data_IF_258964372369
#
_entry.id   IF_258964372369
#
_cell.length_a   1.000
_cell.length_b   1.000
_cell.length_c   1.000
_cell.angle_alpha   90.00
_cell.angle_beta   90.00
_cell.angle_gamma   90.00
#
_symmetry.space_group_name_H-M   'P 1'
#
loop_
_entity.id
_entity.type
_entity.pdbx_description
1 polymer ?
#
# COMPACT_ATOMS: atom_id res chain seq x y z
N UNK A 1 -56.54 35.07 7.92
CA UNK A 1 -55.74 34.07 8.59
C UNK A 1 -56.07 32.83 8.11
N UNK A 2 -55.32 32.29 7.00
CA UNK A 2 -54.33 31.10 7.45
C UNK A 2 -54.76 30.02 7.90
N UNK A 3 -54.90 28.95 7.07
CA UNK A 3 -54.38 27.75 7.08
C UNK A 3 -53.75 27.07 6.54
N UNK A 4 -52.63 26.53 6.35
CA UNK A 4 -51.43 26.25 5.31
C UNK A 4 -51.03 24.88 6.42
N UNK A 5 -51.85 23.48 6.06
CA UNK A 5 -51.01 22.21 6.47
C UNK A 5 -50.10 22.06 5.50
N UNK A 6 -48.82 22.37 6.00
CA UNK A 6 -47.81 21.29 5.29
C UNK A 6 -47.57 20.08 5.62
N UNK A 7 -47.33 18.84 4.93
CA UNK A 7 -47.05 17.82 5.44
C UNK A 7 -45.83 17.13 6.35
N UNK A 8 -45.74 17.13 7.89
CA UNK A 8 -45.17 16.74 8.59
C UNK A 8 -44.26 15.57 8.04
N UNK A 9 -42.91 15.82 7.30
CA UNK A 9 -41.57 15.15 7.25
C UNK A 9 -41.74 14.60 8.58
N UNK A 10 -41.97 13.72 9.07
CA UNK A 10 -41.01 12.51 9.97
C UNK A 10 -40.20 11.67 9.16
N UNK A 11 -39.27 12.74 9.20
CA UNK A 11 -37.51 11.88 9.35
C UNK A 11 -37.48 10.36 10.01
N UNK A 12 -37.97 9.27 9.31
CA UNK A 12 -37.84 7.97 9.83
C UNK A 12 -36.61 7.82 10.56
N UNK A 13 -36.14 7.86 11.79
CA UNK A 13 -34.93 7.57 11.99
C UNK A 13 -34.58 6.11 11.38
N UNK A 14 -33.59 5.84 10.87
CA UNK A 14 -33.32 4.31 10.41
C UNK A 14 -32.76 3.34 11.92
N UNK A 15 -33.17 2.52 11.87
CA UNK A 15 -32.76 1.82 12.96
C UNK A 15 -30.83 1.45 13.17
N UNK A 16 -30.45 1.05 13.99
CA UNK A 16 -28.92 0.66 13.87
C UNK A 16 -28.56 -0.26 13.05
N UNK A 17 -29.25 -1.47 13.19
CA UNK A 17 -29.27 -2.67 12.03
C UNK A 17 -29.43 -2.46 10.74
N UNK A 18 -30.31 -1.39 10.47
CA UNK A 18 -30.96 -1.26 9.08
C UNK A 18 -29.45 -0.25 8.28
N UNK A 19 -29.12 0.75 9.85
CA UNK A 19 -27.75 1.55 8.88
C UNK A 19 -26.67 -0.02 8.89
N UNK A 20 -26.20 -0.98 9.34
CA UNK A 20 -24.89 -1.70 9.22
C UNK A 20 -25.25 -2.92 8.24
N UNK A 21 -26.30 -2.83 8.08
CA UNK A 21 -26.74 -3.80 6.95
C UNK A 21 -26.44 -2.79 5.57
N UNK A 22 -26.69 -1.17 5.87
CA UNK A 22 -26.71 -0.61 4.57
C UNK A 22 -24.95 -0.54 4.23
N UNK A 23 -24.44 -0.32 5.28
CA UNK A 23 -23.05 -0.38 5.31
C UNK A 23 -22.15 -1.70 4.89
N UNK A 24 -22.72 -2.86 5.25
CA UNK A 24 -22.21 -3.98 4.97
C UNK A 24 -22.01 -4.32 3.30
N UNK A 25 -23.35 -4.08 2.91
CA UNK A 25 -23.92 -3.93 1.51
C UNK A 25 -22.93 -3.02 0.70
N UNK A 26 -22.97 -2.29 1.39
CA UNK A 26 -22.00 -0.67 0.50
C UNK A 26 -20.63 -1.00 0.59
N UNK A 27 -20.13 -1.51 1.47
CA UNK A 27 -18.88 -2.62 1.52
C UNK A 27 -18.84 -3.58 0.22
N UNK A 28 -20.01 -4.33 0.34
CA UNK A 28 -19.50 -5.75 -0.60
C UNK A 28 -19.74 -5.11 -2.25
N UNK A 29 -20.42 -3.80 -2.40
CA UNK A 29 -20.29 -3.55 -3.80
C UNK A 29 -18.97 -2.64 -4.12
N UNK A 30 -18.33 -2.22 -3.19
CA UNK A 30 -17.35 -1.73 -3.39
C UNK A 30 -15.99 -2.87 -3.45
N UNK A 31 -15.96 -3.87 -3.02
CA UNK A 31 -15.03 -5.09 -2.53
C UNK A 31 -15.92 -5.64 -4.36
N UNK A 32 -17.19 -6.29 -4.72
CA UNK A 32 -16.77 -6.63 -5.76
C UNK A 32 -16.63 -5.65 -7.31
N UNK A 33 -16.76 -4.04 -7.10
CA UNK A 33 -16.26 -3.01 -8.17
C UNK A 33 -14.85 -3.21 -8.28
N UNK A 34 -13.91 -3.11 -7.05
CA UNK A 34 -13.04 -3.38 -6.80
C UNK A 34 -11.93 -4.89 -7.69
N UNK A 35 -12.44 -5.68 -7.09
CA UNK A 35 -12.20 -7.36 -7.52
C UNK A 35 -12.24 -7.25 -8.57
N UNK A 36 -13.13 -6.94 -9.44
CA UNK A 36 -13.85 -7.01 -11.06
C UNK A 36 -12.66 -5.74 -12.09
N UNK A 37 -12.11 -5.09 -11.40
CA UNK A 37 -11.26 -4.04 -11.62
C UNK A 37 -9.95 -4.66 -12.04
N UNK A 38 -9.26 -5.42 -10.99
CA UNK A 38 -7.83 -6.22 -11.09
C UNK A 38 -8.21 -6.89 -12.11
N UNK A 39 -6.55 -6.96 -12.77
CA UNK A 39 -6.95 -7.89 -13.89
C UNK A 39 -5.89 -9.17 -13.45
N UNK A 40 -6.53 -10.26 -14.11
CA UNK A 40 -6.64 -11.54 -13.23
C UNK A 40 -5.35 -12.22 -12.69
N UNK A 41 -3.80 -11.67 -13.43
CA UNK A 41 -2.71 -11.92 -13.19
C UNK A 41 -2.39 -11.05 -11.86
N UNK A 42 -3.02 -10.30 -11.58
CA UNK A 42 -2.82 -9.45 -10.32
C UNK A 42 -3.35 -9.98 -9.15
N UNK A 43 -4.76 -10.86 -9.36
CA UNK A 43 -5.64 -11.37 -7.82
C UNK A 43 -4.71 -12.39 -7.50
N UNK A 44 -3.61 -13.28 -8.05
CA UNK A 44 -3.21 -14.18 -7.77
C UNK A 44 -2.18 -13.76 -6.75
N UNK A 45 -1.25 -12.42 -7.18
CA UNK A 45 -0.27 -11.61 -6.18
C UNK A 45 -1.15 -10.97 -5.18
N UNK A 46 -2.57 -10.26 -5.33
CA UNK A 46 -3.03 -10.16 -4.11
C UNK A 46 -3.14 -10.92 -3.21
N UNK A 47 -3.62 -12.29 -3.53
CA UNK A 47 -3.98 -13.30 -2.40
C UNK A 47 -2.32 -13.75 -1.75
N UNK A 48 -1.80 -13.96 -2.56
CA UNK A 48 -0.14 -14.17 -1.96
C UNK A 48 -0.01 -13.05 -0.86
N UNK A 49 -0.24 -12.00 -1.25
CA UNK A 49 -0.03 -10.69 -0.18
C UNK A 49 -0.86 -10.65 0.84
N UNK A 50 -2.22 -11.11 0.58
CA UNK A 50 -2.61 -11.13 2.29
C UNK A 50 -2.54 -12.58 2.64
N UNK A 51 -1.77 -13.54 2.17
CA UNK A 51 -1.79 -14.45 2.89
C UNK A 51 -0.35 -14.12 3.68
N UNK A 52 0.69 -13.37 3.23
CA UNK A 52 1.82 -13.22 3.80
C UNK A 52 1.44 -12.32 4.82
N UNK A 53 0.21 -11.46 4.95
CA UNK A 53 0.09 -10.36 5.71
C UNK A 53 -0.62 -10.93 6.96
N UNK A 54 -1.29 -11.71 6.48
CA UNK A 54 -2.18 -12.13 7.82
C UNK A 54 -1.21 -13.42 8.66
N UNK A 55 -0.04 -13.83 8.24
CA UNK A 55 0.95 -14.40 8.85
C UNK A 55 1.80 -13.48 9.16
N UNK A 56 2.40 -12.55 8.89
CA UNK A 56 3.31 -11.39 9.42
C UNK A 56 2.24 -10.46 10.73
N UNK A 57 1.45 -10.26 10.70
CA UNK A 57 0.57 -9.88 11.61
C UNK A 57 -0.59 -10.30 12.43
N UNK A 58 -0.66 -10.48 13.74
CA UNK A 58 -1.35 -11.43 15.18
C UNK A 58 -2.76 -10.19 15.32
N UNK A 59 -4.05 -10.12 14.23
CA UNK A 59 -5.12 -8.65 14.47
C UNK A 59 -5.09 -9.04 15.96
N UNK A 60 -5.83 -10.13 16.46
CA UNK A 60 -5.72 -10.57 18.15
C UNK A 60 -5.01 -10.05 19.20
N UNK A 61 -3.94 -10.18 18.51
CA UNK A 61 -2.83 -9.69 19.62
C UNK A 61 -2.07 -8.35 19.78
N UNK A 62 -3.04 -7.87 18.47
CA UNK A 62 -2.40 -6.37 18.46
C UNK A 62 -0.70 -6.59 18.21
N UNK A 63 0.28 -7.67 18.11
CA UNK A 63 1.64 -7.44 17.76
C UNK A 63 1.96 -8.51 16.21
N UNK A 64 3.06 -7.75 15.81
CA UNK A 64 3.57 -8.46 14.72
C UNK A 64 4.09 -9.84 15.06
N UNK A 65 3.22 -11.55 14.61
CA UNK A 65 3.66 -12.80 15.03
C UNK A 65 4.67 -12.93 14.52
N UNK A 66 5.74 -12.29 15.46
CA UNK A 66 7.69 -13.20 15.26
C UNK A 66 7.50 -12.62 13.39
N UNK A 67 8.26 -11.82 12.78
CA UNK A 67 9.34 -11.12 12.28
C UNK A 67 10.25 -11.64 13.51
N UNK A 68 10.93 -12.33 13.77
CA UNK A 68 12.08 -12.04 14.88
C UNK A 68 12.97 -10.14 14.51
N UNK A 69 13.57 -10.15 15.37
CA UNK A 69 14.10 -8.99 14.99
C UNK A 69 14.81 -8.51 15.03
N UNK A 70 15.91 -9.76 14.04
CA UNK A 70 16.79 -10.27 13.57
C UNK A 70 16.75 -10.31 11.85
N UNK A 71 15.49 -11.39 11.58
CA UNK A 71 15.08 -11.42 10.25
C UNK A 71 15.14 -9.80 9.16
N UNK A 72 16.26 -9.42 8.60
CA UNK A 72 15.79 -8.27 7.72
C UNK A 72 15.44 -9.07 6.85
N UNK A 73 13.87 -8.66 6.02
CA UNK A 73 14.02 -9.46 4.99
C UNK A 73 14.11 -8.48 3.70
N UNK A 74 15.31 -9.15 3.23
CA UNK A 74 15.94 -7.93 1.90
C UNK A 74 15.17 -7.66 0.77
N UNK A 75 13.84 -8.41 0.52
CA UNK A 75 12.91 -8.34 -0.34
C UNK A 75 12.33 -7.43 -0.26
N UNK A 76 11.43 -6.84 0.61
CA UNK A 76 11.05 -6.05 1.29
C UNK A 76 12.20 -4.41 1.10
N UNK A 77 13.18 -4.26 2.19
CA UNK A 77 14.31 -3.64 1.98
C UNK A 77 14.57 -3.22 0.70
N UNK A 78 14.58 -3.47 -0.39
CA UNK A 78 14.93 -4.29 -1.75
C UNK A 78 13.71 -3.02 -2.76
N UNK A 79 12.42 -3.88 -2.26
CA UNK A 79 11.15 -2.93 -2.40
C UNK A 79 11.05 -1.89 -1.76
N UNK A 80 11.59 -1.37 -0.59
CA UNK A 80 11.50 0.03 -0.26
C UNK A 80 12.26 1.07 -0.73
N UNK A 81 13.58 1.13 -1.19
CA UNK A 81 14.32 1.72 -1.93
C UNK A 81 14.18 1.91 -3.32
N UNK A 82 13.64 1.00 -3.85
CA UNK A 82 13.03 0.91 -5.40
C UNK A 82 12.24 1.77 -5.64
N UNK A 83 11.42 2.22 -4.61
CA UNK A 83 10.08 2.34 -4.46
C UNK A 83 10.15 3.82 -4.34
N UNK A 84 11.17 4.38 -3.36
CA UNK A 84 11.38 5.42 -3.11
C UNK A 84 12.39 6.02 -4.16
N UNK A 85 12.96 5.39 -5.21
CA UNK A 85 13.80 5.62 -6.35
C UNK A 85 13.28 6.26 -7.44
N UNK A 86 11.74 5.08 -7.81
CA UNK A 86 10.66 5.31 -8.78
C UNK A 86 9.62 6.92 -8.10
N UNK A 87 9.48 7.08 -6.83
CA UNK A 87 9.24 7.93 -6.28
C UNK A 87 9.80 9.54 -6.60
N UNK A 88 11.17 9.34 -7.16
CA UNK A 88 11.54 10.62 -7.85
C UNK A 88 13.23 10.91 -6.56
N UNK A 89 12.94 10.08 -5.28
CA UNK A 89 14.75 9.83 -4.69
C UNK A 89 15.64 9.74 -5.97
N UNK A 90 16.47 11.15 -6.10
CA UNK A 90 17.60 11.04 -7.13
C UNK A 90 18.75 9.86 -6.29
N UNK A 91 19.33 8.92 -7.15
CA UNK A 91 20.27 7.81 -6.70
C UNK A 91 21.58 8.80 -5.62
N UNK A 92 22.15 10.24 -5.87
CA UNK A 92 23.01 10.39 -5.01
C UNK A 92 22.91 10.18 -3.39
N UNK A 93 20.88 10.30 -3.16
CA UNK A 93 21.49 10.34 -1.73
C UNK A 93 21.03 8.76 -1.14
N UNK A 94 20.68 8.21 -2.14
CA UNK A 94 20.91 7.04 -1.25
C UNK A 94 22.45 6.53 -0.35
N UNK A 95 22.01 6.01 0.37
CA UNK A 95 23.23 5.06 1.31
C UNK A 95 24.20 4.36 0.52
N UNK A 96 25.15 3.82 0.70
CA UNK A 96 25.99 2.76 0.08
C UNK A 96 25.48 1.80 0.30
N UNK A 97 24.49 0.81 1.42
CA UNK A 97 24.01 0.00 1.90
C UNK A 97 23.00 -0.59 0.39
N UNK A 98 21.82 0.34 0.51
CA UNK A 98 20.99 0.85 -0.77
C UNK A 98 21.59 0.43 -1.86
N UNK A 99 22.52 1.42 -2.59
CA UNK A 99 23.24 0.70 -3.57
C UNK A 99 23.41 -0.67 -4.18
N UNK A 100 23.97 -1.03 -2.58
CA UNK A 100 24.14 -2.28 -2.70
C UNK A 100 23.35 -3.68 -2.74
N UNK A 101 22.18 -2.94 -1.87
CA UNK A 101 20.71 -3.48 -2.35
C UNK A 101 20.18 -3.65 -3.86
N UNK A 102 20.20 -2.56 -4.49
CA UNK A 102 19.70 -2.18 -5.47
C UNK A 102 20.73 -2.56 -6.74
N UNK A 103 22.28 -2.85 -6.26
CA UNK A 103 22.82 -3.68 -7.30
C UNK A 103 22.79 -5.22 -7.42
N UNK A 104 22.51 -6.05 -6.01
CA UNK A 104 22.08 -6.95 -5.49
C UNK A 104 20.63 -7.41 -6.30
N UNK A 105 19.54 -6.65 -6.75
CA UNK A 105 18.28 -6.73 -6.99
C UNK A 105 18.43 -6.62 -8.81
N UNK A 106 19.30 -5.87 -9.36
CA UNK A 106 18.97 -5.32 -10.52
C UNK A 106 20.12 -4.76 -11.43
N UNK A 107 20.72 -5.84 -10.60
CA UNK A 107 22.33 -5.87 -11.42
C UNK A 107 23.45 -4.41 -11.24
N UNK A 108 24.95 -4.59 -11.99
CA UNK A 108 25.78 -4.12 -11.80
C UNK A 108 25.47 -2.33 -12.44
N UNK A 109 24.24 -2.34 -13.17
CA UNK A 109 23.73 -0.95 -14.11
C UNK A 109 22.49 -0.85 -13.90
N UNK A 110 22.01 -1.09 -12.68
CA UNK A 110 20.63 -0.92 -11.83
C UNK A 110 19.96 0.65 -11.79
N UNK A 111 20.83 1.77 -12.15
CA UNK A 111 20.36 2.82 -12.24
C UNK A 111 19.87 3.26 -13.56
N UNK A 112 19.86 2.58 -14.67
CA UNK A 112 19.54 2.37 -16.12
C UNK A 112 17.82 2.07 -16.13
N UNK A 113 17.64 1.15 -15.08
CA UNK A 113 15.97 0.87 -14.94
C UNK A 113 15.08 2.00 -14.19
N UNK A 114 15.72 3.12 -14.01
CA UNK A 114 15.17 4.10 -13.60
C UNK A 114 15.51 5.11 -14.09
N UNK A 115 16.14 5.25 -15.02
CA UNK A 115 16.32 6.50 -16.30
C UNK A 115 17.68 7.43 -16.06
N UNK A 116 18.31 6.83 -14.95
CA UNK A 116 20.04 7.77 -14.44
C UNK A 116 20.97 7.51 -15.05
N UNK A 117 22.02 7.80 -14.88
CA UNK A 117 23.00 7.56 -15.36
C UNK A 117 24.28 7.24 -14.60
N UNK A 118 25.17 7.04 -14.82
CA UNK A 118 26.42 6.26 -13.40
C UNK A 118 26.92 7.51 -12.79
N UNK A 119 26.98 8.85 -14.01
CA UNK A 119 27.30 10.16 -13.12
C UNK A 119 26.39 11.05 -11.78
N UNK A 120 25.04 10.42 -12.20
CA UNK A 120 24.16 10.36 -11.17
C UNK A 120 24.24 10.05 -9.39
N UNK A 121 24.62 9.28 -9.57
CA UNK A 121 25.40 8.23 -8.93
C UNK A 121 26.04 9.18 -7.66
N UNK A 122 26.73 9.69 -8.10
CA UNK A 122 28.15 11.11 -7.25
C UNK A 122 27.74 11.65 -6.52
N UNK A 123 27.74 11.27 -5.24
CA UNK A 123 27.44 12.76 -3.96
C UNK A 123 28.67 13.74 -4.23
N UNK A 124 27.92 14.96 -4.68
CA UNK A 124 28.60 15.76 -4.46
C UNK A 124 29.76 16.03 -3.52
N UNK A 125 30.67 15.83 -3.41
CA UNK A 125 31.88 16.52 -1.88
C UNK A 125 30.93 18.04 -1.50
N UNK A 126 30.56 18.09 -0.04
CA UNK A 126 30.15 19.44 0.34
C UNK A 126 31.69 19.95 0.23
N UNK A 127 31.85 21.18 -0.71
CA UNK A 127 32.48 22.03 -0.27
C UNK A 127 32.98 23.00 0.89
#
# INVERSE_FOLDING_TARGET
>A
MQDTQGPLFTTRRRTAEEEAEMQTRFFEQIRQSAMNSIPPEHIEHLKKFGDKFHRSFDVEAQQSRHTSANEIVLEESLAYVAECVKAGLHPRYLTEDEKHLLQAGFGDEWWTHFGYTESDLVRAKDR
#
